data_IF_414107276217
#
_entry.id   IF_414107276217
#
_cell.length_a   1.000
_cell.length_b   1.000
_cell.length_c   1.000
_cell.angle_alpha   90.00
_cell.angle_beta   90.00
_cell.angle_gamma   90.00
#
_symmetry.space_group_name_H-M   'P 1'
#
loop_
_entity.id
_entity.type
_entity.pdbx_description
1 polymer ?
#
# COMPACT_ATOMS: atom_id res chain seq x y z
N UNK A 1 -18.34 4.69 65.88
CA UNK A 1 -19.32 4.75 64.92
C UNK A 1 -18.81 5.88 64.08
N UNK A 2 -18.52 5.95 62.67
CA UNK A 2 -18.84 5.35 61.59
C UNK A 2 -17.64 5.33 60.74
N UNK A 3 -17.34 4.19 59.91
CA UNK A 3 -16.43 4.25 59.02
C UNK A 3 -16.72 4.44 57.81
N UNK A 4 -15.90 5.42 56.80
CA UNK A 4 -16.05 5.43 55.58
C UNK A 4 -14.83 5.44 54.62
N UNK A 5 -14.29 5.35 52.97
CA UNK A 5 -13.84 3.99 52.93
C UNK A 5 -12.39 5.26 52.52
N UNK A 6 -11.21 4.61 52.91
CA UNK A 6 -10.15 5.28 51.42
C UNK A 6 -10.86 4.96 50.01
N UNK A 7 -10.64 5.81 49.20
CA UNK A 7 -10.94 5.63 47.96
C UNK A 7 -9.35 5.35 47.25
N UNK A 8 -9.22 4.24 46.82
CA UNK A 8 -8.11 4.03 45.77
C UNK A 8 -8.26 5.71 44.75
N UNK A 9 -7.80 6.10 44.14
CA UNK A 9 -7.61 6.89 43.65
C UNK A 9 -7.58 5.74 42.29
N UNK A 10 -9.00 5.60 40.76
CA UNK A 10 -8.70 4.49 39.79
C UNK A 10 -8.23 5.38 39.06
N UNK A 11 -6.84 5.03 38.89
CA UNK A 11 -5.77 5.00 38.48
C UNK A 11 -6.64 4.62 36.99
N UNK A 12 -6.89 5.23 35.63
CA UNK A 12 -7.48 4.81 34.27
C UNK A 12 -5.97 3.77 34.01
N UNK A 13 -6.49 2.85 33.94
CA UNK A 13 -5.83 1.80 33.21
C UNK A 13 -5.98 1.72 31.80
N UNK A 14 -5.60 2.93 31.36
CA UNK A 14 -5.64 3.54 30.34
C UNK A 14 -4.26 3.16 29.25
N UNK A 15 -4.25 2.02 28.72
CA UNK A 15 -2.89 1.53 28.22
C UNK A 15 -1.86 2.71 27.46
N UNK A 16 -0.72 2.46 27.66
CA UNK A 16 0.56 3.37 26.65
C UNK A 16 0.64 3.59 25.52
N UNK A 17 -1.01 3.76 24.71
CA UNK A 17 -0.54 4.02 23.37
C UNK A 17 -0.93 5.65 22.90
N UNK A 18 -0.59 6.26 24.00
CA UNK A 18 -0.40 8.02 23.81
C UNK A 18 0.86 8.27 22.58
N UNK A 19 1.21 7.51 22.08
CA UNK A 19 2.60 7.94 21.28
C UNK A 19 2.38 7.30 19.71
N UNK A 20 1.04 7.23 19.21
CA UNK A 20 0.54 7.33 17.68
C UNK A 20 -0.70 8.43 17.54
N UNK A 21 -0.29 9.66 18.38
CA UNK A 21 -1.50 10.62 17.49
C UNK A 21 -0.70 10.55 16.24
N UNK A 22 -1.71 9.38 15.22
CA UNK A 22 -1.71 10.27 13.50
C UNK A 22 -3.11 11.42 13.62
N UNK A 23 -1.83 12.38 13.66
CA UNK A 23 -2.79 13.82 13.19
C UNK A 23 -3.13 13.92 12.05
N UNK A 24 -4.02 12.81 11.73
CA UNK A 24 -5.20 13.03 10.85
C UNK A 24 -5.64 14.54 10.96
N UNK A 25 -4.61 15.50 10.30
CA UNK A 25 -4.79 16.69 10.14
C UNK A 25 -5.88 16.25 8.62
N UNK A 26 -7.30 16.98 9.32
CA UNK A 26 -8.04 17.26 8.05
C UNK A 26 -7.86 18.13 7.11
N UNK A 27 -6.92 18.37 6.04
CA UNK A 27 -6.89 18.58 5.36
C UNK A 27 -6.74 18.08 4.28
N UNK A 28 -8.46 18.31 3.88
CA UNK A 28 -8.96 18.09 2.66
C UNK A 28 -7.46 18.34 1.66
N UNK A 29 -7.65 17.28 0.77
CA UNK A 29 -6.39 17.48 -0.53
C UNK A 29 -6.75 18.31 -1.12
N UNK A 30 -5.84 19.43 -0.83
CA UNK A 30 -5.53 19.59 -2.79
C UNK A 30 -5.45 19.34 -3.38
N UNK A 31 -6.43 18.84 -4.65
CA UNK A 31 -5.89 18.03 -5.75
C UNK A 31 -4.45 18.53 -6.00
N UNK A 32 -3.76 17.65 -5.82
CA UNK A 32 -2.48 17.38 -7.02
C UNK A 32 -1.50 17.84 -6.44
N UNK A 33 -1.22 17.12 -4.38
CA UNK A 33 0.02 17.37 -4.07
C UNK A 33 0.62 15.49 -4.75
N UNK A 34 1.76 15.00 -4.92
CA UNK A 34 2.40 13.96 -5.56
C UNK A 34 2.68 13.14 -3.49
N UNK A 35 1.63 12.26 -3.47
CA UNK A 35 1.58 11.70 -2.54
C UNK A 35 2.99 10.58 -2.70
N UNK A 36 3.21 9.90 -1.48
CA UNK A 36 4.98 9.19 -1.60
C UNK A 36 4.84 7.98 -2.64
N UNK A 37 4.06 7.67 -2.85
CA UNK A 37 3.53 6.96 -3.60
C UNK A 37 2.98 6.68 -5.26
N UNK A 38 3.05 8.37 -5.51
CA UNK A 38 3.09 9.23 -6.66
C UNK A 38 3.51 8.43 -7.34
N UNK A 39 4.18 7.48 -7.45
CA UNK A 39 5.41 7.15 -8.76
C UNK A 39 5.49 7.99 -9.64
N UNK A 40 5.75 9.18 -10.23
CA UNK A 40 6.14 9.53 -11.25
C UNK A 40 7.12 8.25 -11.72
N UNK A 41 6.44 8.41 -13.28
CA UNK A 41 7.07 7.41 -14.59
C UNK A 41 8.04 7.33 -14.34
N UNK A 42 8.78 6.24 -13.45
CA UNK A 42 10.47 5.93 -13.09
C UNK A 42 10.06 4.30 -13.35
N UNK A 43 11.18 3.70 -14.30
CA UNK A 43 11.32 2.10 -14.60
C UNK A 43 11.13 1.41 -13.44
N UNK A 44 11.72 1.85 -11.93
CA UNK A 44 11.84 0.63 -11.05
C UNK A 44 10.03 0.68 -10.41
N UNK A 45 8.71 1.79 -10.52
CA UNK A 45 7.85 1.38 -10.22
C UNK A 45 6.89 0.16 -10.93
N UNK A 46 7.29 0.46 -11.87
CA UNK A 46 7.18 -0.59 -13.18
C UNK A 46 7.66 -1.94 -13.62
N UNK A 47 8.62 -1.83 -12.75
CA UNK A 47 9.48 -3.20 -12.74
C UNK A 47 8.91 -4.17 -11.45
N UNK A 48 8.38 -3.21 -10.44
CA UNK A 48 8.04 -3.64 -9.49
C UNK A 48 6.66 -3.82 -9.48
N UNK A 49 5.87 -3.40 -10.27
CA UNK A 49 4.17 -4.10 -10.73
C UNK A 49 4.32 -5.26 -11.49
N UNK A 50 5.73 -5.46 -12.29
CA UNK A 50 5.82 -6.62 -12.85
C UNK A 50 6.08 -7.85 -11.91
N UNK A 51 7.24 -7.34 -11.57
CA UNK A 51 7.12 -8.81 -10.06
C UNK A 51 5.93 -9.21 -9.34
N UNK A 52 5.56 -7.75 -8.74
CA UNK A 52 4.13 -8.41 -8.69
C UNK A 52 2.82 -9.22 -9.49
N UNK A 53 2.91 -8.57 -10.55
CA UNK A 53 1.83 -9.52 -11.68
C UNK A 53 2.34 -10.87 -11.57
N UNK A 54 3.89 -11.54 -11.13
CA UNK A 54 4.37 -12.60 -11.16
C UNK A 54 3.83 -13.43 -9.75
N UNK A 55 4.23 -12.95 -9.03
CA UNK A 55 3.58 -13.39 -7.52
C UNK A 55 2.51 -13.64 -7.19
N UNK A 56 1.62 -12.33 -7.89
CA UNK A 56 -0.02 -12.80 -8.19
C UNK A 56 -0.21 -14.02 -8.82
N UNK A 57 0.58 -14.13 -9.82
CA UNK A 57 0.03 -15.21 -10.57
C UNK A 57 0.67 -16.58 -10.33
N UNK A 58 1.79 -16.54 -9.07
CA UNK A 58 2.06 -17.69 -8.55
C UNK A 58 0.97 -18.17 -7.58
N UNK A 59 0.92 -17.09 -6.93
CA UNK A 59 -0.84 -16.95 -6.19
C UNK A 59 -2.10 -17.59 -6.39
N UNK A 60 -2.58 -18.07 -7.69
CA UNK A 60 -3.40 -17.96 -8.33
C UNK A 60 -4.40 -17.19 -8.53
N UNK A 61 -4.10 -15.81 -8.94
CA UNK A 61 -4.47 -14.89 -8.74
C UNK A 61 -4.44 -14.37 -10.62
N UNK A 62 -5.01 -15.18 -11.72
CA UNK A 62 -4.13 -14.96 -13.07
C UNK A 62 -4.61 -14.00 -13.45
N UNK A 63 -5.98 -13.41 -13.23
CA UNK A 63 -6.52 -12.06 -13.94
C UNK A 63 -6.56 -10.72 -13.39
N UNK A 64 -5.50 -11.02 -12.29
CA UNK A 64 -5.16 -9.46 -11.32
C UNK A 64 -3.75 -9.43 -11.98
N UNK A 65 -3.27 -10.54 -12.16
CA UNK A 65 -1.69 -10.54 -12.55
C UNK A 65 -1.54 -9.90 -14.14
N UNK A 66 -2.51 -10.96 -14.78
CA UNK A 66 -2.55 -10.03 -15.98
C UNK A 66 -2.68 -8.88 -16.67
N UNK A 67 -3.64 -8.13 -15.82
CA UNK A 67 -4.22 -6.63 -15.31
C UNK A 67 -2.65 -5.83 -15.15
N UNK A 68 -2.35 -6.06 -14.47
CA UNK A 68 -0.85 -5.47 -13.87
C UNK A 68 -0.03 -5.22 -14.58
N UNK A 69 0.72 -6.45 -15.23
CA UNK A 69 1.13 -6.49 -16.56
C UNK A 69 0.70 -6.23 -18.08
N UNK A 70 -0.44 -6.14 -18.22
CA UNK A 70 -0.67 -4.77 -18.97
C UNK A 70 -0.83 -3.98 -18.86
N UNK A 71 -1.09 -3.02 -17.75
CA UNK A 71 -0.73 -1.61 -17.61
C UNK A 71 0.80 -1.38 -17.50
N UNK A 72 1.67 -2.46 -17.16
CA UNK A 72 3.16 -2.60 -17.25
C UNK A 72 3.43 -2.61 -18.12
N UNK A 73 3.11 -3.20 -19.52
CA UNK A 73 3.28 -2.95 -20.91
C UNK A 73 2.57 -1.94 -22.04
N UNK A 74 1.70 -1.48 -21.05
CA UNK A 74 1.42 0.19 -21.80
C UNK A 74 1.93 0.92 -21.18
N UNK A 75 2.29 1.12 -19.56
CA UNK A 75 3.23 2.44 -18.88
C UNK A 75 4.59 2.47 -19.00
N UNK A 76 5.11 1.25 -19.46
CA UNK A 76 6.57 1.16 -19.48
C UNK A 76 6.94 1.54 -20.65
N UNK A 77 8.18 1.49 -21.37
CA UNK A 77 8.55 1.91 -22.14
C UNK A 77 9.98 1.16 -22.41
N UNK A 78 10.42 0.80 -23.86
CA UNK A 78 11.95 0.03 -24.28
C UNK A 78 12.03 -1.31 -23.70
N UNK A 79 12.41 -1.85 -23.10
CA UNK A 79 13.04 -3.24 -22.54
C UNK A 79 11.77 -3.81 -21.53
N UNK A 80 11.63 -3.26 -20.74
CA UNK A 80 10.51 -3.26 -19.48
C UNK A 80 9.04 -3.82 -20.72
N UNK A 81 8.54 -2.78 -21.71
CA UNK A 81 7.25 -3.07 -22.07
C UNK A 81 7.26 -4.67 -22.69
N UNK A 82 9.10 -4.37 -23.63
CA UNK A 82 8.64 -6.02 -24.36
C UNK A 82 8.83 -7.36 -22.87
N UNK A 83 9.29 -6.93 -21.94
CA UNK A 83 9.90 -8.21 -21.03
C UNK A 83 7.86 -8.29 -20.50
N UNK A 84 6.98 -7.91 -20.54
CA UNK A 84 5.92 -7.66 -19.89
C UNK A 84 4.93 -8.33 -20.65
N UNK A 85 4.80 -7.90 -22.53
CA UNK A 85 4.39 -8.70 -23.01
C UNK A 85 4.87 -10.16 -23.68
N UNK A 86 6.27 -9.92 -23.53
CA UNK A 86 6.91 -11.33 -23.84
C UNK A 86 6.10 -12.61 -22.61
N UNK A 87 6.05 -11.75 -21.51
CA UNK A 87 5.51 -12.66 -19.74
C UNK A 87 4.14 -12.57 -20.06
N UNK A 88 3.46 -11.75 -20.85
CA UNK A 88 1.92 -12.00 -21.11
C UNK A 88 1.91 -13.34 -22.08
N UNK A 89 2.40 -13.08 -22.78
CA UNK A 89 2.46 -14.07 -24.33
C UNK A 89 2.81 -15.31 -23.50
N UNK A 90 3.83 -15.70 -22.99
CA UNK A 90 4.02 -16.93 -22.59
C UNK A 90 2.99 -17.32 -21.20
N UNK A 91 1.87 -16.65 -20.82
CA UNK A 91 1.14 -16.83 -19.62
C UNK A 91 -0.30 -16.92 -20.52
N UNK A 92 -0.47 -16.09 -21.27
CA UNK A 92 -2.34 -16.12 -22.50
C UNK A 92 -2.47 -17.22 -22.60
#
# INVERSE_FOLDING_TARGET
TTARPNTPDAQPVGLPFAGLSLELTDTAPATGGPFPFDSGTDDPALQVRLELAQALWEAGQPHTARALAEEVAEQAQGLLQQQARAWLAARA
#
